data_IF_862390516923
#
_entry.id   IF_862390516923
#
_cell.length_a   1.000
_cell.length_b   1.000
_cell.length_c   1.000
_cell.angle_alpha   90.00
_cell.angle_beta   90.00
_cell.angle_gamma   90.00
#
_symmetry.space_group_name_H-M   'P 1'
#
loop_
_entity.id
_entity.type
_entity.pdbx_description
1 polymer ?
#
# COMPACT_ATOMS: atom_id res chain seq x y z
N UNK A 1 23.04 -38.08 -27.67
CA UNK A 1 23.24 -36.50 -27.79
C UNK A 1 21.61 -36.32 -27.24
N UNK A 2 20.53 -36.76 -27.26
CA UNK A 2 19.28 -36.49 -27.04
C UNK A 2 18.88 -36.28 -25.47
N UNK A 3 19.47 -37.18 -24.79
CA UNK A 3 19.06 -38.08 -23.12
C UNK A 3 20.00 -36.76 -22.43
N UNK A 4 20.93 -36.40 -22.93
CA UNK A 4 22.30 -35.62 -22.39
C UNK A 4 21.37 -34.02 -21.90
N UNK A 5 20.34 -33.83 -23.24
CA UNK A 5 19.94 -32.23 -23.29
C UNK A 5 18.59 -32.01 -22.14
N UNK A 6 18.20 -34.02 -22.41
CA UNK A 6 17.02 -33.75 -21.46
C UNK A 6 16.66 -33.48 -19.70
N UNK A 7 17.93 -33.86 -19.01
CA UNK A 7 19.03 -34.55 -17.92
C UNK A 7 19.07 -32.47 -17.55
N UNK A 8 19.74 -32.19 -18.61
CA UNK A 8 20.28 -30.85 -18.21
C UNK A 8 18.89 -29.54 -18.05
N UNK A 9 17.83 -29.90 -18.87
CA UNK A 9 16.69 -29.10 -18.66
C UNK A 9 15.68 -29.32 -17.77
N UNK A 10 15.75 -30.87 -17.20
CA UNK A 10 15.07 -31.51 -15.69
C UNK A 10 16.23 -31.09 -14.35
N UNK A 11 17.18 -30.89 -14.72
CA UNK A 11 17.84 -30.06 -13.76
C UNK A 11 17.90 -28.31 -13.86
N UNK A 12 17.63 -27.58 -14.64
CA UNK A 12 17.25 -26.41 -14.59
C UNK A 12 15.89 -26.22 -13.70
N UNK A 13 14.71 -27.04 -14.24
CA UNK A 13 13.59 -26.69 -13.68
C UNK A 13 13.48 -26.90 -12.19
N UNK A 14 14.17 -27.93 -11.95
CA UNK A 14 14.14 -28.25 -10.37
C UNK A 14 14.93 -27.08 -9.21
N UNK A 15 16.17 -26.77 -9.98
CA UNK A 15 16.45 -25.52 -9.57
C UNK A 15 15.69 -24.01 -8.96
N UNK A 16 15.07 -23.76 -10.27
CA UNK A 16 13.90 -23.23 -10.24
C UNK A 16 12.86 -22.79 -9.55
N UNK A 17 12.20 -24.41 -9.05
CA UNK A 17 11.37 -24.54 -8.42
C UNK A 17 11.82 -24.43 -7.06
N UNK A 18 13.11 -25.10 -6.81
CA UNK A 18 13.51 -25.04 -5.12
C UNK A 18 13.96 -23.98 -4.79
N UNK A 19 14.37 -23.09 -5.82
CA UNK A 19 14.52 -21.35 -5.41
C UNK A 19 12.94 -20.83 -5.05
N UNK A 20 12.43 -20.75 -5.84
CA UNK A 20 10.91 -20.09 -5.58
C UNK A 20 10.46 -20.59 -4.10
N UNK A 21 10.28 -22.02 -4.14
CA UNK A 21 9.78 -22.46 -2.39
C UNK A 21 10.77 -22.36 -1.52
N UNK A 22 12.11 -22.09 -1.70
CA UNK A 22 12.94 -21.65 -0.54
C UNK A 22 12.44 -19.97 -0.01
N UNK A 23 12.77 -18.71 -1.42
CA UNK A 23 11.89 -17.85 -0.77
C UNK A 23 10.60 -17.32 -0.26
N UNK A 24 9.41 -18.69 -0.86
CA UNK A 24 8.43 -18.73 0.43
C UNK A 24 8.37 -19.11 1.33
N UNK A 25 9.39 -19.68 2.01
CA UNK A 25 10.10 -20.08 3.34
C UNK A 25 10.13 -19.20 4.22
N UNK A 26 9.25 -18.66 5.59
CA UNK A 26 9.44 -18.12 6.47
C UNK A 26 10.70 -17.98 7.42
N UNK A 27 11.66 -18.66 7.49
CA UNK A 27 12.30 -19.07 8.15
C UNK A 27 13.89 -18.45 7.91
N UNK A 28 13.46 -18.99 6.22
CA UNK A 28 14.56 -18.65 5.56
C UNK A 28 14.43 -17.12 4.76
N UNK A 29 13.69 -16.70 4.76
CA UNK A 29 13.41 -15.31 4.27
C UNK A 29 13.60 -14.55 5.89
N UNK A 30 13.22 -14.82 6.87
CA UNK A 30 13.87 -13.94 7.91
C UNK A 30 15.49 -13.91 7.94
N UNK A 31 15.85 -14.96 7.95
CA UNK A 31 17.23 -15.09 8.01
C UNK A 31 18.23 -14.51 7.29
N UNK A 32 17.39 -14.03 5.96
CA UNK A 32 18.17 -13.54 5.30
C UNK A 32 17.45 -11.71 4.83
N UNK A 33 16.22 -11.80 5.29
CA UNK A 33 16.08 -10.36 5.32
C UNK A 33 16.60 -9.90 6.83
N UNK A 34 16.87 -9.93 7.75
CA UNK A 34 17.17 -9.23 8.58
C UNK A 34 18.09 -8.05 8.98
N UNK A 35 19.85 -8.50 8.48
CA UNK A 35 20.26 -7.70 8.37
C UNK A 35 19.99 -6.31 7.12
N UNK A 36 19.35 -6.61 6.18
CA UNK A 36 18.61 -5.68 5.03
C UNK A 36 17.26 -4.66 5.80
N UNK A 37 16.53 -5.41 6.46
CA UNK A 37 15.81 -4.82 7.10
C UNK A 37 16.07 -3.79 8.34
N UNK A 38 16.97 -4.12 8.79
CA UNK A 38 17.70 -2.75 9.83
C UNK A 38 17.82 -1.64 9.16
N UNK A 39 18.86 -1.96 8.12
CA UNK A 39 19.68 -1.07 7.14
C UNK A 39 18.20 -0.34 6.68
N UNK A 40 17.14 -0.74 6.02
CA UNK A 40 16.16 -0.38 5.44
C UNK A 40 15.74 0.35 6.62
N UNK A 41 15.17 -0.15 7.92
CA UNK A 41 14.57 0.73 8.99
C UNK A 41 15.42 1.95 9.45
N UNK A 42 16.84 1.84 9.68
CA UNK A 42 17.16 2.95 9.72
C UNK A 42 16.99 4.36 8.85
N UNK A 43 17.86 3.70 7.77
CA UNK A 43 17.60 4.84 6.13
C UNK A 43 16.18 5.48 6.07
N UNK A 44 14.66 4.40 6.26
CA UNK A 44 13.51 5.26 6.16
C UNK A 44 13.47 5.88 7.50
N UNK A 45 13.80 5.80 8.72
CA UNK A 45 13.67 6.47 9.89
C UNK A 45 14.19 7.66 9.62
N UNK A 46 15.75 8.31 8.79
CA UNK A 46 16.37 9.34 8.68
C UNK A 46 15.78 10.13 7.35
N UNK A 47 14.96 8.91 6.16
CA UNK A 47 14.62 10.06 5.16
C UNK A 47 13.21 10.84 5.38
N UNK A 48 12.72 9.70 6.23
CA UNK A 48 11.27 10.11 6.80
C UNK A 48 11.25 11.48 7.72
N UNK A 49 12.30 11.33 9.15
CA UNK A 49 12.42 12.85 10.22
C UNK A 49 12.78 13.94 8.84
N UNK A 50 13.72 13.66 7.83
CA UNK A 50 14.28 14.94 7.07
C UNK A 50 13.51 15.21 6.45
N UNK A 51 12.51 14.68 5.45
CA UNK A 51 11.58 14.84 4.91
C UNK A 51 10.27 15.51 5.44
N UNK A 52 9.81 14.86 6.74
CA UNK A 52 8.83 15.69 7.24
C UNK A 52 9.26 17.10 7.63
N UNK A 53 10.33 16.92 8.03
CA UNK A 53 10.95 18.72 9.01
C UNK A 53 11.13 19.46 7.82
N UNK A 54 11.99 18.76 6.44
CA UNK A 54 12.00 19.69 5.66
C UNK A 54 10.73 20.45 5.17
N UNK A 55 9.76 19.28 4.28
CA UNK A 55 8.05 19.77 4.26
C UNK A 55 7.59 20.89 5.05
N UNK A 56 7.62 20.30 6.07
CA UNK A 56 6.48 21.35 7.62
C UNK A 56 7.76 22.64 7.14
N UNK A 57 8.65 22.43 7.41
CA UNK A 57 9.15 24.08 8.25
C UNK A 57 9.89 24.73 7.13
N UNK A 58 10.59 24.35 5.84
CA UNK A 58 11.45 24.57 5.05
C UNK A 58 11.01 24.74 3.60
N UNK A 59 9.92 24.32 3.15
CA UNK A 59 9.74 24.30 1.95
C UNK A 59 8.93 25.71 1.75
N UNK A 60 8.94 26.45 0.56
CA UNK A 60 8.54 27.31 -0.10
C UNK A 60 7.07 27.37 0.28
N UNK A 61 6.13 28.98 0.78
CA UNK A 61 4.42 28.31 0.68
C UNK A 61 3.91 28.61 -0.90
N UNK A 62 3.14 28.00 -0.97
CA UNK A 62 2.17 27.92 -2.26
C UNK A 62 2.13 29.13 -2.42
N UNK A 63 1.54 29.90 -3.71
CA UNK A 63 1.02 31.16 -4.09
C UNK A 63 -0.43 31.41 -3.79
N UNK A 64 -0.95 30.42 -4.11
CA UNK A 64 -2.53 30.11 -3.42
C UNK A 64 -2.97 29.74 -2.05
N UNK A 65 -2.42 28.48 -2.11
CA UNK A 65 -3.18 28.10 -0.24
C UNK A 65 -2.07 28.20 0.67
N UNK A 66 -0.90 29.36 0.76
CA UNK A 66 0.06 29.77 1.56
C UNK A 66 0.92 28.15 2.54
N UNK A 67 1.02 28.12 3.43
CA UNK A 67 1.68 27.24 4.39
C UNK A 67 0.44 26.30 4.20
N UNK A 68 -0.85 26.16 4.52
CA UNK A 68 -1.43 24.88 4.20
C UNK A 68 -1.15 23.76 3.36
N UNK A 69 -0.42 24.14 1.51
CA UNK A 69 -0.04 23.80 0.75
C UNK A 69 1.03 22.37 1.59
N UNK A 70 1.96 22.58 2.55
CA UNK A 70 2.93 21.96 3.36
C UNK A 70 2.09 20.30 3.65
N UNK A 71 0.77 20.52 3.91
CA UNK A 71 0.27 19.30 4.42
C UNK A 71 0.53 17.84 3.55
N UNK A 72 0.68 18.76 2.40
CA UNK A 72 0.63 17.73 0.56
C UNK A 72 2.04 16.95 1.53
N UNK A 73 3.05 17.26 2.07
CA UNK A 73 4.11 16.69 2.23
C UNK A 73 4.06 15.46 3.15
N UNK A 74 2.85 15.38 3.77
CA UNK A 74 2.05 14.29 4.71
C UNK A 74 1.41 13.77 4.24
N UNK A 75 0.29 13.83 3.48
CA UNK A 75 -1.32 13.54 3.06
C UNK A 75 -0.70 12.88 1.99
N UNK A 76 -0.12 13.43 0.75
CA UNK A 76 0.46 12.69 -0.18
C UNK A 76 0.95 11.38 -0.48
N UNK A 77 2.33 11.49 0.58
CA UNK A 77 2.78 9.86 0.48
C UNK A 77 1.83 9.05 1.17
N UNK A 78 0.98 9.72 2.33
CA UNK A 78 0.71 8.50 3.13
C UNK A 78 -0.59 7.95 2.61
N UNK A 79 -1.09 8.85 1.59
CA UNK A 79 -2.73 8.52 0.31
C UNK A 79 -1.99 7.28 -0.74
N UNK A 80 -0.92 7.95 -0.74
CA UNK A 80 0.03 6.68 -2.06
C UNK A 80 0.44 5.19 -1.25
N UNK A 81 0.63 5.62 0.15
CA UNK A 81 1.76 3.79 0.82
C UNK A 81 0.21 3.20 0.85
N UNK A 82 -0.41 3.83 1.65
CA UNK A 82 -2.16 2.87 1.90
C UNK A 82 -2.44 1.94 1.15
N UNK A 83 -2.64 2.87 -0.44
CA UNK A 83 -3.25 2.26 -1.38
C UNK A 83 -2.16 0.99 -2.25
N UNK A 84 -0.90 1.53 -2.66
CA UNK A 84 -0.28 0.34 -2.88
C UNK A 84 0.06 -0.51 -1.53
N UNK A 85 -0.17 -0.53 -0.22
CA UNK A 85 -0.08 -0.98 0.84
C UNK A 85 -1.15 -2.74 0.54
N UNK A 86 -2.27 -2.03 0.33
CA UNK A 86 -3.78 -2.56 -0.13
C UNK A 86 -3.64 -3.20 -0.99
N UNK A 87 -2.65 -3.17 -2.48
CA UNK A 87 -2.50 -3.75 -3.86
C UNK A 87 -2.18 -5.06 -3.55
N UNK A 88 -0.89 -4.57 -1.90
CA UNK A 88 0.28 -5.61 -2.33
C UNK A 88 -0.42 -6.83 -1.86
N UNK A 89 -0.79 -6.55 -0.83
CA UNK A 89 -2.34 -7.48 -0.31
C UNK A 89 -3.09 -8.39 -0.57
N UNK A 90 -3.78 -7.82 -1.54
CA UNK A 90 -4.53 -8.36 -3.19
C UNK A 90 -3.60 -9.35 -3.47
N UNK A 91 -2.35 -9.05 -3.98
CA UNK A 91 -1.48 -9.64 -4.91
C UNK A 91 -0.86 -10.83 -3.67
N UNK A 92 -0.46 -10.40 -2.53
CA UNK A 92 0.36 -11.82 -1.83
C UNK A 92 -1.52 -12.46 -1.25
N UNK A 93 -2.18 -11.94 -1.51
CA UNK A 93 -3.43 -13.11 -0.94
C UNK A 93 -3.90 -14.01 -1.85
N UNK A 94 -3.26 -13.07 -3.51
CA UNK A 94 -3.68 -14.36 -4.47
C UNK A 94 -2.54 -14.95 -4.47
N UNK A 95 -1.32 -14.67 -4.50
CA UNK A 95 0.16 -15.64 -4.55
C UNK A 95 -0.53 -16.76 -3.29
N UNK A 96 -1.08 -16.35 -2.12
CA UNK A 96 -1.19 -17.45 -0.50
C UNK A 96 -2.10 -18.25 -1.07
N UNK A 97 -3.42 -18.20 -1.31
CA UNK A 97 -4.42 -19.36 -2.14
C UNK A 97 -4.40 -19.59 -2.93
N UNK A 98 -3.25 -19.84 -4.08
CA UNK A 98 -3.11 -20.24 -5.20
C UNK A 98 -1.69 -21.42 -5.22
N UNK A 99 -0.28 -20.38 -4.04
CA UNK A 99 0.67 -21.78 -3.88
C UNK A 99 0.93 -22.13 -2.58
N UNK A 100 -0.25 -21.86 -1.83
CA UNK A 100 -0.14 -21.82 -0.47
C UNK A 100 0.80 -21.91 0.72
N UNK A 101 1.47 -20.52 0.17
CA UNK A 101 2.72 -20.01 0.90
C UNK A 101 2.58 -19.14 2.13
N UNK A 102 2.97 -19.49 3.07
CA UNK A 102 2.58 -19.40 5.03
C UNK A 102 3.05 -17.60 4.38
N UNK A 103 4.49 -17.30 3.95
CA UNK A 103 5.12 -16.12 3.95
C UNK A 103 4.25 -14.75 3.55
N UNK A 104 3.12 -15.76 2.56
CA UNK A 104 2.09 -14.20 2.05
C UNK A 104 1.40 -14.19 3.36
N UNK A 105 0.56 -14.69 4.21
CA UNK A 105 -0.07 -14.62 5.24
C UNK A 105 0.21 -13.86 6.13
N UNK A 106 1.94 -14.16 6.83
CA UNK A 106 2.60 -12.80 7.68
C UNK A 106 2.86 -11.88 6.91
N UNK A 107 3.30 -11.01 5.83
CA UNK A 107 3.37 -10.43 4.78
C UNK A 107 2.23 -9.38 5.24
N UNK A 108 1.01 -10.33 4.60
CA UNK A 108 -0.48 -9.53 4.78
C UNK A 108 -0.68 -8.95 5.92
N UNK A 109 -0.23 -10.07 7.13
CA UNK A 109 -0.55 -9.55 8.80
C UNK A 109 0.32 -8.31 9.33
N UNK A 110 1.15 -8.24 8.53
CA UNK A 110 2.85 -7.12 8.80
C UNK A 110 1.51 -5.85 8.26
N UNK A 111 1.47 -5.88 6.88
CA UNK A 111 0.90 -4.39 5.84
C UNK A 111 -0.36 -4.19 6.84
N UNK A 112 -1.30 -5.20 7.50
CA UNK A 112 -2.53 -4.26 7.71
C UNK A 112 -2.09 -2.96 8.72
N UNK A 113 -1.93 -3.38 10.22
CA UNK A 113 -1.58 -2.19 10.39
C UNK A 113 -1.32 -0.92 10.35
N UNK A 114 -0.13 -0.97 9.18
CA UNK A 114 0.75 0.22 8.83
C UNK A 114 -0.12 0.79 7.62
N UNK A 115 -0.75 -0.12 6.90
CA UNK A 115 -2.02 0.58 5.65
C UNK A 115 -2.97 1.40 6.60
N UNK A 116 -3.90 0.78 7.32
CA UNK A 116 -5.05 0.96 8.16
C UNK A 116 -4.28 2.74 8.94
N UNK A 117 -3.22 2.34 9.56
CA UNK A 117 -2.43 3.51 10.43
C UNK A 117 -2.62 5.01 9.01
N UNK A 118 -1.53 4.60 7.73
CA UNK A 118 -1.51 5.84 6.90
C UNK A 118 -2.65 6.00 6.01
N UNK A 119 -3.56 4.76 5.71
CA UNK A 119 -5.15 5.61 5.61
C UNK A 119 -6.03 6.42 7.14
N UNK A 120 -5.62 6.27 7.99
CA UNK A 120 -5.72 7.30 8.86
C UNK A 120 -5.52 8.50 8.75
N UNK A 121 -3.97 8.91 8.85
CA UNK A 121 -3.57 9.95 8.22
C UNK A 121 -3.63 10.32 7.33
N UNK A 122 -3.97 10.11 6.11
CA UNK A 122 -4.55 10.55 4.86
C UNK A 122 -5.74 11.07 4.92
N UNK A 123 -6.89 10.28 5.80
CA UNK A 123 -8.26 10.58 6.05
C UNK A 123 -8.11 12.32 6.79
N UNK A 124 -7.18 12.49 8.09
CA UNK A 124 -7.43 13.45 8.97
C UNK A 124 -5.98 14.61 7.97
N UNK A 125 -5.45 14.72 7.67
CA UNK A 125 -4.61 15.18 6.80
C UNK A 125 -5.63 16.17 5.67
N UNK A 126 -6.03 14.83 4.82
CA UNK A 126 -6.97 15.57 4.03
C UNK A 126 -8.09 16.13 4.32
N UNK A 127 -8.52 16.42 6.22
CA UNK A 127 -9.90 16.98 6.49
C UNK A 127 -8.87 18.43 6.71
N UNK A 128 -7.60 17.95 7.66
CA UNK A 128 -6.97 19.48 7.77
C UNK A 128 -6.52 20.53 6.08
N UNK A 129 -5.98 19.59 5.61
CA UNK A 129 -6.03 20.50 4.05
C UNK A 129 -7.49 20.95 3.59
N UNK A 130 -8.19 20.17 3.62
CA UNK A 130 -9.51 20.47 2.84
C UNK A 130 -10.15 21.94 3.66
N UNK A 131 -10.14 22.09 5.40
CA UNK A 131 -10.70 23.11 5.63
C UNK A 131 -10.16 24.20 4.64
N UNK A 132 -9.17 24.82 5.00
CA UNK A 132 -8.42 26.25 4.31
C UNK A 132 -8.83 26.22 2.80
N UNK A 133 -8.31 24.93 1.40
CA UNK A 133 -9.26 25.47 0.20
C UNK A 133 -10.10 24.66 -0.14
N UNK A 134 -11.16 24.60 0.78
CA UNK A 134 -12.61 24.29 0.28
C UNK A 134 -13.79 24.43 1.69
N UNK A 135 -13.07 25.26 2.06
CA UNK A 135 -13.98 25.65 3.39
C UNK A 135 -14.87 24.45 4.51
N UNK A 136 -14.57 23.25 4.21
CA UNK A 136 -15.53 22.08 4.52
C UNK A 136 -14.18 21.25 4.82
N UNK A 137 -14.34 20.18 6.08
CA UNK A 137 -13.15 19.55 6.91
C UNK A 137 -13.70 18.40 5.94
N UNK A 138 -14.93 18.18 5.41
CA UNK A 138 -15.21 16.78 4.79
C UNK A 138 -15.65 17.37 3.69
N UNK A 139 -15.74 16.26 2.65
CA UNK A 139 -16.40 16.49 1.12
C UNK A 139 -16.76 14.84 1.27
N UNK A 140 -18.25 14.84 0.55
CA UNK A 140 -18.89 13.19 0.82
C UNK A 140 -18.54 13.23 -1.24
N UNK A 141 -17.57 13.26 -1.58
CA UNK A 141 -17.19 13.10 -2.51
C UNK A 141 -16.70 11.28 -2.92
N UNK A 142 -16.71 10.97 -3.93
CA UNK A 142 -16.39 9.64 -4.65
C UNK A 142 -14.83 8.99 -4.18
N UNK A 143 -13.56 10.14 -3.92
CA UNK A 143 -12.54 10.27 -3.90
C UNK A 143 -12.63 9.75 -1.83
N UNK A 144 -13.03 10.51 -1.44
CA UNK A 144 -12.92 11.02 -0.19
C UNK A 144 -13.35 9.59 0.91
N UNK A 145 -14.93 9.28 0.40
CA UNK A 145 -15.73 8.05 0.52
C UNK A 145 -15.26 6.97 0.42
N UNK A 146 -14.64 6.58 -0.67
CA UNK A 146 -13.67 5.53 -1.06
C UNK A 146 -12.62 5.01 -0.49
N UNK A 147 -11.78 5.77 0.03
CA UNK A 147 -10.71 6.27 1.14
C UNK A 147 -10.87 5.87 2.24
N UNK A 148 -12.22 6.18 3.10
CA UNK A 148 -12.56 5.52 3.93
C UNK A 148 -13.17 4.31 4.14
N UNK A 149 -13.92 3.87 2.61
CA UNK A 149 -13.81 2.45 2.67
C UNK A 149 -12.75 1.84 2.51
N UNK A 150 -11.77 1.85 2.44
CA UNK A 150 -10.18 1.79 2.16
C UNK A 150 -9.96 1.62 3.76
N UNK A 151 -10.24 2.28 4.70
CA UNK A 151 -9.99 1.99 6.36
C UNK A 151 -10.58 1.00 6.81
N UNK A 152 -12.23 1.40 6.51
CA UNK A 152 -13.02 0.58 7.07
C UNK A 152 -12.38 -1.24 6.77
N UNK A 153 -12.04 -1.51 5.45
CA UNK A 153 -11.15 -2.40 4.85
C UNK A 153 -9.95 -3.38 5.38
N UNK A 154 -9.48 -2.31 5.87
CA UNK A 154 -8.24 -2.81 6.97
C UNK A 154 -8.29 -3.02 8.32
N UNK A 155 -9.78 -2.22 8.65
CA UNK A 155 -10.19 -2.32 10.05
C UNK A 155 -10.96 -3.91 10.20
N UNK A 156 -11.64 -3.88 9.13
CA UNK A 156 -12.35 -5.15 8.72
C UNK A 156 -11.62 -6.50 9.01
N UNK A 157 -10.48 -6.33 8.08
CA UNK A 157 -9.59 -7.59 7.84
C UNK A 157 -8.90 -7.93 9.30
N UNK A 158 -7.98 -6.91 9.78
CA UNK A 158 -7.88 -6.65 11.31
C UNK A 158 -9.07 -7.02 12.29
N UNK A 159 -9.95 -6.70 12.41
CA UNK A 159 -11.15 -7.27 13.69
C UNK A 159 -11.05 -8.91 12.80
N UNK A 160 -11.45 -9.25 12.00
CA UNK A 160 -11.35 -10.51 11.43
C UNK A 160 -10.46 -11.92 12.00
N UNK A 161 -9.25 -11.10 11.59
CA UNK A 161 -8.10 -11.85 12.16
C UNK A 161 -7.79 -12.21 13.48
N UNK A 162 -8.76 -11.18 14.39
CA UNK A 162 -8.83 -11.41 15.55
C UNK A 162 -9.59 -12.35 16.10
N UNK A 163 -11.11 -12.13 15.13
CA UNK A 163 -12.03 -13.32 16.01
C UNK A 163 -11.93 -14.54 15.19
N UNK A 164 -11.01 -15.08 14.42
CA UNK A 164 -10.48 -16.52 13.58
C UNK A 164 -9.73 -17.04 13.91
N UNK A 165 -9.93 -18.03 14.84
CA UNK A 165 -8.87 -19.35 15.83
C UNK A 165 -8.10 -19.77 14.84
N UNK A 166 -8.22 -20.11 13.78
CA UNK A 166 -8.33 -21.26 12.99
C UNK A 166 -7.31 -20.61 12.19
N UNK A 167 -6.09 -20.84 11.94
CA UNK A 167 -4.84 -20.45 10.82
C UNK A 167 -5.18 -20.31 9.97
N UNK A 168 -5.58 -21.30 9.32
CA UNK A 168 -5.97 -21.67 7.90
C UNK A 168 -7.38 -20.82 7.03
N UNK A 169 -8.26 -21.01 7.95
CA UNK A 169 -9.54 -20.05 8.05
C UNK A 169 -8.96 -18.60 7.64
N UNK A 170 -8.39 -18.44 8.64
CA UNK A 170 -7.90 -16.80 8.92
C UNK A 170 -7.36 -16.36 7.82
N UNK A 171 -6.20 -17.17 7.51
CA UNK A 171 -5.50 -16.78 5.97
C UNK A 171 -6.11 -17.14 4.68
N UNK A 172 -6.65 -17.68 4.64
CA UNK A 172 -7.59 -17.77 3.63
C UNK A 172 -8.79 -16.64 3.22
N UNK A 173 -9.43 -16.63 4.92
CA UNK A 173 -10.54 -15.40 5.06
C UNK A 173 -10.01 -13.94 4.24
N UNK A 174 -8.91 -13.51 5.29
CA UNK A 174 -7.75 -12.63 4.65
C UNK A 174 -7.53 -12.31 3.47
N UNK A 175 -7.28 -13.65 3.03
CA UNK A 175 -6.76 -13.55 1.21
C UNK A 175 -7.26 -12.95 0.21
N UNK A 176 -9.28 -13.46 0.29
CA UNK A 176 -10.39 -13.64 -0.03
C UNK A 176 -10.80 -11.86 0.10
N UNK A 177 -10.70 -11.20 0.91
CA UNK A 177 -11.31 -9.95 1.55
C UNK A 177 -10.04 -9.01 0.80
N UNK A 178 -8.94 -8.99 1.21
CA UNK A 178 -7.84 -8.83 0.49
C UNK A 178 -7.96 -8.51 -1.31
N UNK A 179 -8.24 -9.56 -1.54
CA UNK A 179 -8.45 -9.96 -3.05
C UNK A 179 -9.66 -8.49 -3.74
N UNK A 180 -10.66 -8.79 -2.87
CA UNK A 180 -11.86 -8.20 -2.81
C UNK A 180 -11.75 -6.77 -2.68
N UNK A 181 -11.22 -6.36 -2.04
CA UNK A 181 -11.14 -4.88 -2.02
C UNK A 181 -10.07 -4.24 -2.45
N UNK A 182 -9.44 -5.01 -3.05
CA UNK A 182 -8.68 -4.22 -4.11
C UNK A 182 -9.50 -3.43 -5.44
N UNK A 183 -10.29 -3.99 -5.75
CA UNK A 183 -11.78 -3.25 -6.38
C UNK A 183 -11.81 -1.76 -5.91
N UNK A 184 -11.47 -1.26 -4.69
CA UNK A 184 -11.49 0.04 -4.49
C UNK A 184 -10.54 0.84 -5.01
N UNK A 185 -9.76 0.08 -5.21
CA UNK A 185 -8.26 0.79 -5.70
C UNK A 185 -8.46 2.04 -7.20
N UNK A 186 -9.57 1.32 -7.93
CA UNK A 186 -9.73 2.19 -9.19
C UNK A 186 -10.53 3.08 -8.74
N UNK A 187 -11.43 2.47 -7.77
CA UNK A 187 -12.31 3.75 -7.72
C UNK A 187 -11.84 4.81 -7.35
N UNK A 188 -11.04 4.91 -5.91
CA UNK A 188 -10.22 6.04 -5.39
C UNK A 188 -9.82 6.77 -6.44
N UNK A 189 -8.67 6.24 -7.05
CA UNK A 189 -7.57 6.42 -8.46
C UNK A 189 -8.91 7.38 -9.71
N UNK A 190 -9.88 6.98 -9.85
CA UNK A 190 -10.47 7.55 -11.22
C UNK A 190 -11.87 8.12 -10.77
N UNK A 191 -12.19 8.07 -9.57
CA UNK A 191 -13.39 8.78 -9.12
C UNK A 191 -13.75 10.63 -9.26
N UNK A 192 -12.47 10.97 -9.53
CA UNK A 192 -12.54 12.47 -9.99
C UNK A 192 -12.89 12.64 -11.33
N UNK A 193 -12.34 11.68 -12.07
CA UNK A 193 -12.86 11.86 -13.10
C UNK A 193 -14.27 11.45 -13.66
N UNK A 194 -14.64 10.33 -12.92
CA UNK A 194 -16.07 9.64 -13.25
C UNK A 194 -17.45 11.22 -12.16
N UNK A 195 -16.79 11.36 -11.08
CA UNK A 195 -17.60 12.25 -10.23
C UNK A 195 -17.51 13.66 -9.96
N UNK A 196 -18.18 14.64 -10.02
CA UNK A 196 -17.85 15.79 -9.95
C UNK A 196 -17.16 16.09 -8.01
N UNK A 197 -16.25 15.90 -7.78
CA UNK A 197 -15.45 16.39 -7.06
C UNK A 197 -14.80 18.16 -6.83
N UNK A 198 -14.02 18.22 -5.42
CA UNK A 198 -13.48 19.73 -4.76
C UNK A 198 -11.80 19.17 -5.12
N UNK A 199 -11.82 17.67 -5.60
CA UNK A 199 -10.53 17.14 -5.73
C UNK A 199 -9.47 17.45 -6.78
N UNK A 200 -8.16 18.09 -7.35
CA UNK A 200 -7.85 18.09 -8.17
C UNK A 200 -7.30 16.57 -8.76
N UNK A 201 -7.49 16.56 -10.59
CA UNK A 201 -7.56 15.86 -11.06
C UNK A 201 -5.89 15.26 -10.90
N UNK A 202 -5.25 14.04 -11.69
CA UNK A 202 -4.10 13.76 -11.30
C UNK A 202 -2.93 14.50 -11.76
N UNK A 203 -2.03 15.23 -10.97
CA UNK A 203 -0.89 16.57 -11.44
C UNK A 203 0.27 15.98 -12.28
N UNK A 204 0.48 14.24 -11.75
CA UNK A 204 1.16 13.62 -13.16
C UNK A 204 0.33 12.46 -13.78
N UNK A 205 0.60 12.31 -15.10
CA UNK A 205 0.30 11.23 -15.97
C UNK A 205 1.56 10.64 -16.99
N UNK A 206 1.33 9.36 -17.23
CA UNK A 206 2.63 8.99 -18.18
C UNK A 206 2.21 9.72 -19.18
N UNK A 207 1.38 9.96 -19.81
CA UNK A 207 0.90 10.61 -20.66
C UNK A 207 1.05 11.79 -21.37
N UNK A 208 0.98 12.53 -20.23
CA UNK A 208 1.08 13.98 -20.29
C UNK A 208 2.25 14.57 -19.71
N UNK A 209 2.38 16.04 -20.08
CA UNK A 209 3.27 16.61 -19.47
C UNK A 209 2.56 17.49 -17.93
N UNK A 210 3.48 17.02 -16.27
CA UNK A 210 2.57 17.90 -15.50
C UNK A 210 2.22 18.94 -15.74
N UNK A 211 0.67 18.82 -14.92
CA UNK A 211 0.33 20.11 -14.54
C UNK A 211 0.45 21.35 -13.98
N UNK A 212 1.46 20.91 -13.04
CA UNK A 212 1.89 21.93 -12.21
C UNK A 212 3.56 22.48 -13.13
N UNK A 213 3.41 24.08 -12.71
CA UNK A 213 4.27 24.65 -13.30
C UNK A 213 5.50 24.58 -12.69
#
# INVERSE_FOLDING_TARGET
>A
CVCLARFHKVGHRMRAKTWFHQWGSPRWFFEKAKPVSTVLGVLSLVFLSLGIIWGLAFAPEDYQQGNSFRIMYVHVPSALLCQSLYLFMGIAGFIGLVWRMKLTDVAISAAIPIGMMLTAVALITGSLWGRPTWGTWWEWDGRTVSTLVLFFLYFGIYALRQAIKDSSTKANATAIIAMVGTLNIPIIKYSVDWWHTLHQAATFTITEKPAMP
#
